data_IF_621162787373
#
_entry.id   IF_621162787373
#
_cell.length_a   1.000
_cell.length_b   1.000
_cell.length_c   1.000
_cell.angle_alpha   90.00
_cell.angle_beta   90.00
_cell.angle_gamma   90.00
#
_symmetry.space_group_name_H-M   'P 1'
#
loop_
_entity.id
_entity.type
_entity.pdbx_description
1 polymer ?
#
# COMPACT_ATOMS: atom_id res chain seq x y z
N UNK A 1 -40.78 12.25 -13.16
CA UNK A 1 -41.26 11.29 -13.16
C UNK A 1 -40.45 10.52 -13.83
N UNK A 2 -39.13 10.37 -13.70
CA UNK A 2 -37.74 9.09 -14.20
C UNK A 2 -38.15 8.00 -12.94
N UNK A 3 -38.57 6.49 -13.71
CA UNK A 3 -39.37 5.47 -13.38
C UNK A 3 -38.04 4.50 -13.02
N UNK A 4 -38.03 4.32 -11.72
CA UNK A 4 -36.80 3.31 -10.95
C UNK A 4 -36.83 2.36 -12.61
N UNK A 5 -36.17 2.13 -13.30
CA UNK A 5 -35.70 1.18 -13.80
C UNK A 5 -35.17 0.05 -12.74
N UNK A 6 -35.85 -1.27 -12.34
CA UNK A 6 -34.95 -2.18 -11.16
C UNK A 6 -33.53 -2.84 -11.72
N UNK A 7 -32.78 -2.59 -11.62
CA UNK A 7 -31.35 -3.22 -11.99
C UNK A 7 -31.72 -4.45 -12.23
N UNK A 8 -31.09 -4.69 -13.70
CA UNK A 8 -31.25 -5.97 -14.33
C UNK A 8 -30.86 -7.16 -13.22
N UNK A 9 -31.58 -8.22 -12.60
CA UNK A 9 -31.07 -8.88 -11.89
C UNK A 9 -29.67 -10.46 -12.12
N UNK A 10 -29.60 -9.74 -13.31
CA UNK A 10 -28.54 -11.07 -14.35
C UNK A 10 -27.01 -9.97 -13.75
N UNK A 11 -26.62 -9.09 -13.44
CA UNK A 11 -25.66 -8.86 -13.01
C UNK A 11 -25.67 -8.81 -11.54
N UNK A 12 -26.08 -9.28 -10.93
CA UNK A 12 -26.16 -9.17 -9.35
C UNK A 12 -25.88 -10.39 -8.82
N UNK A 13 -25.37 -11.49 -9.27
CA UNK A 13 -24.77 -13.05 -9.59
C UNK A 13 -23.13 -13.17 -9.79
N UNK A 14 -22.02 -11.99 -9.79
CA UNK A 14 -20.94 -11.68 -10.01
C UNK A 14 -20.29 -12.25 -8.71
N UNK A 15 -19.10 -12.79 -8.54
CA UNK A 15 -18.67 -12.72 -6.89
C UNK A 15 -17.64 -11.52 -7.46
N UNK A 16 -17.59 -10.90 -5.92
CA UNK A 16 -16.66 -9.77 -5.98
C UNK A 16 -15.22 -9.72 -6.03
N UNK A 17 -14.73 -10.86 -5.53
CA UNK A 17 -13.15 -10.83 -5.51
C UNK A 17 -12.95 -11.52 -6.87
N UNK A 18 -13.53 -12.59 -7.26
CA UNK A 18 -13.75 -12.97 -9.46
C UNK A 18 -13.71 -11.40 -9.66
N UNK A 19 -14.28 -10.76 -9.88
CA UNK A 19 -14.99 -9.39 -10.10
C UNK A 19 -13.32 -8.03 -10.03
N UNK A 20 -13.09 -8.20 -8.88
CA UNK A 20 -11.79 -7.37 -8.97
C UNK A 20 -10.80 -7.50 -9.29
N UNK A 21 -10.32 -9.27 -9.18
CA UNK A 21 -9.31 -9.63 -10.04
C UNK A 21 -9.21 -10.05 -11.43
N UNK A 22 -9.96 -9.93 -11.86
CA UNK A 22 -10.20 -9.58 -13.17
C UNK A 22 -9.99 -8.36 -14.06
N UNK A 23 -10.36 -6.90 -13.08
CA UNK A 23 -10.33 -5.94 -12.85
C UNK A 23 -8.99 -5.57 -13.34
N UNK A 24 -8.47 -6.17 -12.10
CA UNK A 24 -6.52 -5.71 -11.65
C UNK A 24 -6.16 -6.59 -12.79
N UNK A 25 -6.47 -7.50 -13.39
CA UNK A 25 -5.37 -8.24 -14.32
C UNK A 25 -5.97 -7.96 -15.48
N UNK A 26 -6.80 -7.14 -15.70
CA UNK A 26 -7.69 -6.19 -17.22
C UNK A 26 -6.50 -4.62 -17.17
N UNK A 27 -6.31 -4.02 -16.14
CA UNK A 27 -5.48 -3.35 -15.82
C UNK A 27 -4.23 -3.21 -15.70
N UNK A 28 -3.57 -4.28 -15.72
CA UNK A 28 -2.00 -4.72 -15.67
C UNK A 28 -1.62 -4.91 -17.38
N UNK A 29 -2.50 -5.49 -17.79
CA UNK A 29 -2.43 -6.30 -19.38
C UNK A 29 -2.22 -5.40 -19.99
N UNK A 30 -3.41 -3.93 -19.76
CA UNK A 30 -3.60 -2.83 -20.82
C UNK A 30 -2.12 -1.31 -20.06
N UNK A 31 -1.23 -2.11 -18.67
CA UNK A 31 -0.23 -0.80 -18.49
C UNK A 31 -0.60 0.20 -17.84
N UNK A 32 -1.75 -0.10 -17.44
CA UNK A 32 -2.74 1.29 -16.44
C UNK A 32 -1.90 0.66 -15.13
N UNK A 33 -1.39 -0.25 -14.80
CA UNK A 33 -1.19 -0.39 -13.18
C UNK A 33 0.43 -1.37 -13.18
N UNK A 34 1.23 -1.31 -12.29
CA UNK A 34 2.29 -1.78 -12.76
C UNK A 34 2.31 -3.10 -11.66
N UNK A 35 3.31 -4.05 -12.03
CA UNK A 35 3.59 -5.42 -11.32
C UNK A 35 3.31 -5.25 -10.18
N UNK A 36 3.79 -4.48 -9.49
CA UNK A 36 3.58 -4.54 -7.82
C UNK A 36 2.40 -3.96 -7.72
N UNK A 37 1.94 -3.07 -8.04
CA UNK A 37 0.49 -2.66 -7.41
C UNK A 37 -0.38 -4.07 -7.55
N UNK A 38 -0.36 -5.15 -8.81
CA UNK A 38 -1.41 -5.88 -9.16
C UNK A 38 -0.80 -7.11 -8.19
N UNK A 39 0.49 -7.34 -8.18
CA UNK A 39 0.81 -8.70 -6.73
C UNK A 39 0.10 -7.90 -5.80
N UNK A 40 -0.10 -6.77 -4.95
CA UNK A 40 -0.99 -6.34 -3.95
C UNK A 40 -1.87 -6.59 -3.64
N UNK A 41 -2.45 -6.08 -5.30
CA UNK A 41 -4.43 -5.92 -5.00
C UNK A 41 -4.63 -7.21 -4.79
N UNK A 42 -4.08 -8.68 -5.62
CA UNK A 42 -4.33 -9.83 -5.18
C UNK A 42 -4.37 -10.61 -4.01
N UNK A 43 -3.12 -9.63 -3.56
CA UNK A 43 -2.95 -10.25 -1.84
C UNK A 43 -3.64 -9.82 -0.99
N UNK A 44 -4.47 -8.31 -1.30
CA UNK A 44 -5.36 -8.19 -0.52
C UNK A 44 -6.72 -8.62 -0.59
N UNK A 45 -7.24 -8.82 -1.86
CA UNK A 45 -8.13 -10.15 -2.06
C UNK A 45 -7.96 -11.18 -1.72
N UNK A 46 -7.02 -12.00 -1.30
CA UNK A 46 -6.62 -13.21 -0.46
C UNK A 46 -6.92 -12.39 0.29
N UNK A 47 -6.44 -11.61 1.38
CA UNK A 47 -7.17 -11.51 2.87
C UNK A 47 -8.37 -11.11 3.03
N UNK A 48 -9.19 -10.58 2.36
CA UNK A 48 -10.47 -10.15 2.14
C UNK A 48 -11.50 -11.54 1.91
N UNK A 49 -10.76 -12.65 1.04
CA UNK A 49 -11.46 -14.14 1.02
C UNK A 49 -11.01 -14.63 2.41
N UNK A 50 -10.15 -14.59 2.99
CA UNK A 50 -9.76 -14.72 4.41
C UNK A 50 -10.66 -14.32 5.41
N UNK A 51 -10.93 -13.18 6.25
CA UNK A 51 -12.05 -12.53 6.44
C UNK A 51 -13.52 -12.68 5.79
N UNK A 52 -13.87 -13.52 4.92
CA UNK A 52 -15.29 -14.06 4.22
C UNK A 52 -15.12 -14.87 5.28
N UNK A 53 -14.36 -16.12 5.29
CA UNK A 53 -14.37 -17.21 5.37
C UNK A 53 -14.11 -17.35 7.12
N UNK A 54 -13.92 -16.77 7.54
CA UNK A 54 -14.18 -16.10 9.13
C UNK A 54 -15.28 -15.86 10.04
N UNK A 55 -15.80 -15.11 9.12
CA UNK A 55 -17.19 -14.64 9.39
C UNK A 55 -18.36 -15.29 8.93
N UNK A 56 -18.77 -16.35 7.80
CA UNK A 56 -19.51 -16.88 7.26
C UNK A 56 -19.29 -18.44 7.09
N UNK A 57 -18.96 -19.02 8.94
CA UNK A 57 -18.76 -20.48 9.08
C UNK A 57 -20.03 -20.62 9.36
N UNK A 58 -20.20 -22.24 7.89
CA UNK A 58 -21.87 -22.88 8.18
C UNK A 58 -22.11 -22.70 6.36
N UNK A 59 -22.05 -21.45 5.72
CA UNK A 59 -22.43 -21.43 4.32
C UNK A 59 -21.78 -21.78 3.21
N UNK A 60 -22.46 -22.43 2.38
CA UNK A 60 -21.85 -23.34 1.07
C UNK A 60 -20.64 -22.59 0.86
N UNK A 61 -20.83 -21.46 0.67
CA UNK A 61 -19.66 -20.40 -0.42
C UNK A 61 -18.89 -19.72 0.79
N UNK A 62 -18.34 -20.29 1.93
CA UNK A 62 -17.76 -18.75 3.07
C UNK A 62 -16.73 -17.94 2.69
N UNK A 63 -16.19 -18.22 1.10
CA UNK A 63 -15.38 -16.97 0.82
C UNK A 63 -15.64 -16.15 -0.57
N UNK A 64 -17.08 -16.52 -1.19
CA UNK A 64 -17.50 -15.54 -1.90
C UNK A 64 -18.85 -14.86 -1.26
N UNK A 65 -18.84 -13.52 -1.94
CA UNK A 65 -19.80 -12.66 -1.93
C UNK A 65 -20.06 -11.34 -3.07
N UNK A 66 -21.39 -11.77 -3.41
CA UNK A 66 -22.13 -10.73 -4.91
C UNK A 66 -21.95 -9.42 -4.78
N UNK A 67 -21.52 -8.96 -6.05
CA UNK A 67 -21.10 -7.29 -5.93
C UNK A 67 -22.22 -6.73 -5.57
N UNK A 68 -23.42 -7.36 -5.56
CA UNK A 68 -24.67 -6.43 -5.08
C UNK A 68 -25.06 -6.44 -3.35
N UNK A 69 -24.07 -8.15 -3.18
CA UNK A 69 -24.38 -7.62 -1.52
C UNK A 69 -23.09 -7.05 -0.97
N UNK A 70 -22.42 -6.25 -1.39
CA UNK A 70 -21.37 -5.31 -0.79
C UNK A 70 -21.77 -4.30 -0.43
N UNK A 71 -21.86 -4.25 1.22
CA UNK A 71 -22.67 -3.23 1.88
C UNK A 71 -21.38 -2.46 2.41
N UNK A 72 -21.72 -1.28 3.61
CA UNK A 72 -20.92 -0.20 4.02
C UNK A 72 -20.87 -1.17 5.67
N UNK A 73 -21.46 -2.50 5.79
CA UNK A 73 -21.40 -2.52 7.55
C UNK A 73 -20.95 -3.65 7.33
N UNK A 74 -20.76 -4.61 6.44
CA UNK A 74 -19.76 -5.88 5.46
C UNK A 74 -18.23 -5.05 5.97
N UNK A 75 -18.00 -3.60 5.19
CA UNK A 75 -16.81 -3.02 5.06
C UNK A 75 -16.02 -2.94 6.61
N UNK A 76 -17.17 -2.23 7.41
CA UNK A 76 -16.85 -1.81 8.74
C UNK A 76 -16.62 -3.20 9.83
N UNK A 77 -17.25 -4.13 9.51
CA UNK A 77 -16.69 -5.44 9.85
C UNK A 77 -15.33 -6.05 9.60
N UNK A 78 -15.21 -5.96 8.37
CA UNK A 78 -13.45 -6.10 7.99
C UNK A 78 -12.88 -5.14 8.15
N UNK A 79 -13.28 -4.10 8.50
CA UNK A 79 -12.40 -2.74 8.76
C UNK A 79 -11.95 -3.22 10.47
N UNK A 80 -12.70 -3.56 11.59
CA UNK A 80 -12.84 -4.23 12.63
C UNK A 80 -11.92 -5.85 13.21
N UNK A 81 -12.60 -5.89 11.77
CA UNK A 81 -11.28 -7.80 12.24
C UNK A 81 -9.49 -7.48 11.49
N UNK A 82 -9.90 -6.54 10.84
CA UNK A 82 -8.09 -5.83 10.17
C UNK A 82 -7.82 -5.44 11.34
N UNK A 83 -8.30 -4.77 12.43
CA UNK A 83 -7.86 -3.32 13.07
C UNK A 83 -7.87 -4.82 14.51
N UNK A 84 -8.80 -5.73 15.11
CA UNK A 84 -8.87 -6.03 16.38
C UNK A 84 -8.02 -7.79 16.41
N UNK A 85 -8.01 -8.64 15.11
CA UNK A 85 -7.71 -10.11 15.33
C UNK A 85 -6.28 -9.85 14.13
N UNK A 86 -6.31 -8.65 13.13
CA UNK A 86 -4.59 -8.84 12.59
C UNK A 86 -4.28 -7.68 12.98
N UNK A 87 -4.47 -6.62 14.26
CA UNK A 87 -3.18 -5.90 14.51
C UNK A 87 -2.93 -4.77 13.65
N UNK A 88 -3.16 -4.38 12.80
CA UNK A 88 -2.82 -3.77 11.35
C UNK A 88 -3.15 -2.52 11.62
N UNK A 89 -2.21 -1.16 11.66
CA UNK A 89 -2.36 -0.47 11.41
C UNK A 89 -3.23 0.68 10.59
N UNK A 90 -4.22 1.93 10.70
CA UNK A 90 -4.86 2.27 9.66
C UNK A 90 -4.34 2.79 8.80
N UNK A 91 -3.23 3.15 8.49
CA UNK A 91 -2.84 3.25 7.10
C UNK A 91 -2.64 1.74 6.20
N UNK A 92 -2.57 0.46 7.08
CA UNK A 92 -2.19 -0.88 6.54
C UNK A 92 -3.37 -1.05 6.20
N UNK A 93 -4.58 -1.09 7.26
CA UNK A 93 -6.43 -0.92 6.61
C UNK A 93 -6.21 0.25 5.53
N UNK A 94 -6.26 0.99 5.42
CA UNK A 94 -6.51 2.28 3.87
C UNK A 94 -5.84 1.41 2.83
N UNK A 95 -4.49 0.56 3.16
CA UNK A 95 -3.81 0.20 1.94
C UNK A 95 -4.81 -1.24 1.41
N UNK A 96 -5.06 -2.13 1.96
CA UNK A 96 -6.00 -3.03 1.39
C UNK A 96 -7.70 -2.85 1.11
N UNK A 97 -8.04 -1.73 2.12
CA UNK A 97 -9.25 -1.24 1.04
C UNK A 97 -9.40 -0.15 -0.14
N UNK A 98 -7.92 0.19 -0.39
CA UNK A 98 -8.01 0.72 -1.73
C UNK A 98 -8.26 -0.45 -3.37
N UNK A 99 -8.12 -1.45 -3.12
CA UNK A 99 -8.68 -2.53 -4.35
C UNK A 99 -10.08 -2.54 -4.08
N UNK A 100 -10.84 -2.84 -3.07
CA UNK A 100 -12.16 -2.68 -2.76
C UNK A 100 -12.79 -1.79 -2.97
N UNK A 101 -12.76 -0.34 -2.65
CA UNK A 101 -13.18 0.62 -3.14
C UNK A 101 -13.04 1.13 -4.62
N UNK A 102 -12.15 0.57 -5.07
CA UNK A 102 -12.09 0.76 -6.70
C UNK A 102 -12.87 -0.37 -7.42
N UNK A 103 -13.16 -1.37 -7.05
CA UNK A 103 -14.16 -2.74 -7.60
C UNK A 103 -15.42 -2.33 -7.11
N UNK A 104 -15.48 -1.35 -5.45
CA UNK A 104 -16.98 -0.85 -5.43
C UNK A 104 -17.65 0.30 -6.25
N UNK A 105 -16.48 1.37 -6.59
CA UNK A 105 -16.51 2.43 -7.89
C UNK A 105 -16.74 2.08 -9.07
N UNK A 106 -15.98 1.14 -9.88
CA UNK A 106 -15.98 0.55 -10.92
C UNK A 106 -17.58 -0.50 -11.73
N UNK A 107 -18.29 -0.81 -10.08
CA UNK A 107 -19.65 -2.10 -10.24
C UNK A 107 -20.39 -0.91 -10.56
N UNK A 108 -20.30 0.52 -9.34
CA UNK A 108 -21.59 1.64 -9.17
C UNK A 108 -21.42 2.09 -11.04
N UNK A 109 -20.29 2.36 -11.66
CA UNK A 109 -20.63 3.14 -12.73
C UNK A 109 -20.70 1.75 -14.02
N UNK A 110 -20.94 0.34 -13.68
CA UNK A 110 -21.51 -0.49 -14.58
C UNK A 110 -22.75 -0.70 -14.06
N UNK A 111 -23.37 -0.06 -13.59
CA UNK A 111 -24.76 -0.52 -13.25
C UNK A 111 -25.02 -1.44 -12.35
N UNK A 112 -24.18 -2.05 -11.51
CA UNK A 112 -23.91 -3.26 -10.99
C UNK A 112 -23.94 -3.07 -9.45
N UNK A 113 -24.05 -1.77 -8.46
CA UNK A 113 -24.00 -1.05 -7.59
C UNK A 113 -24.73 -0.31 -7.73
N UNK A 114 -25.54 -0.06 -6.51
CA UNK A 114 -26.06 1.53 -6.46
C UNK A 114 -25.65 2.66 -5.96
N UNK A 115 -25.49 3.65 -6.49
CA UNK A 115 -24.80 4.78 -6.16
C UNK A 115 -24.58 5.46 -4.95
N UNK A 116 -25.57 5.38 -4.21
CA UNK A 116 -25.98 5.48 -2.78
C UNK A 116 -25.03 4.94 -1.84
N UNK A 117 -25.43 3.37 -2.14
CA UNK A 117 -24.46 2.23 -1.62
C UNK A 117 -23.05 2.71 -1.78
N UNK A 118 -22.25 3.12 -2.92
CA UNK A 118 -21.19 3.15 -3.34
C UNK A 118 -20.70 4.55 -2.85
N UNK A 119 -21.35 5.34 -2.56
CA UNK A 119 -20.82 7.14 -1.76
C UNK A 119 -20.48 6.53 -0.62
N UNK A 120 -21.42 5.79 0.11
CA UNK A 120 -20.95 5.46 1.94
C UNK A 120 -19.92 4.15 1.80
N UNK A 121 -19.72 3.49 0.82
CA UNK A 121 -18.84 2.43 0.85
C UNK A 121 -17.45 3.97 0.72
N UNK A 122 -17.68 4.97 -0.22
CA UNK A 122 -16.13 5.22 -0.31
C UNK A 122 -15.52 6.44 0.40
N UNK A 123 -16.60 6.77 1.29
CA UNK A 123 -16.29 7.40 2.73
C UNK A 123 -15.53 6.65 3.85
N UNK A 124 -15.67 5.34 3.32
CA UNK A 124 -15.10 4.62 5.07
C UNK A 124 -13.54 4.63 4.73
N UNK A 125 -13.06 5.13 3.94
CA UNK A 125 -11.73 5.86 4.16
C UNK A 125 -11.21 6.24 6.00
N UNK A 126 -10.62 5.74 6.57
CA UNK A 126 -9.90 5.73 7.80
C UNK A 126 -9.22 7.33 7.32
N UNK A 127 -9.67 8.19 7.63
CA UNK A 127 -8.62 9.57 8.14
C UNK A 127 -7.84 9.14 9.48
N UNK A 128 -6.28 9.03 8.89
CA UNK A 128 -5.65 9.02 10.24
C UNK A 128 -5.67 10.91 10.58
N UNK A 129 -6.16 10.88 11.75
CA UNK A 129 -5.49 12.13 12.52
C UNK A 129 -4.10 12.24 13.14
N UNK A 130 -3.67 12.44 12.29
CA UNK A 130 -1.87 12.74 12.36
C UNK A 130 -2.33 14.31 12.52
N UNK A 131 -2.26 14.22 13.46
CA UNK A 131 -2.61 15.85 14.14
C UNK A 131 -1.08 15.98 14.55
N UNK A 132 -0.19 16.37 13.93
CA UNK A 132 1.30 16.29 14.56
C UNK A 132 0.58 17.57 15.24
N UNK A 133 1.28 18.18 16.41
CA UNK A 133 1.63 18.88 16.66
C UNK A 133 2.83 19.30 16.57
N UNK A 134 3.23 20.45 16.56
CA UNK A 134 5.06 20.72 15.87
C UNK A 134 5.74 20.42 17.22
N UNK A 135 4.83 20.38 18.13
CA UNK A 135 5.94 19.82 19.37
C UNK A 135 5.86 18.49 20.06
N UNK A 136 5.31 17.40 19.15
CA UNK A 136 5.67 16.04 19.27
C UNK A 136 5.91 15.03 17.83
N UNK A 137 7.03 15.70 17.80
CA UNK A 137 7.92 14.70 16.59
C UNK A 137 8.71 14.37 17.97
N UNK A 138 8.04 13.89 18.27
CA UNK A 138 9.19 12.40 19.23
C UNK A 138 9.49 11.42 18.16
N UNK A 139 10.79 11.08 18.04
CA UNK A 139 11.52 10.91 17.41
C UNK A 139 10.84 9.36 17.09
N UNK A 140 9.71 9.18 16.60
CA UNK A 140 8.41 7.79 15.72
C UNK A 140 10.13 6.57 15.45
N UNK A 141 10.79 6.59 15.96
CA UNK A 141 11.82 4.84 15.80
C UNK A 141 12.40 5.06 14.72
N UNK A 142 11.70 5.76 13.80
CA UNK A 142 12.07 5.28 11.58
C UNK A 142 13.14 6.25 11.17
N UNK A 143 13.72 7.28 12.17
CA UNK A 143 15.21 7.49 11.70
C UNK A 143 16.30 7.33 13.00
N UNK A 144 17.62 7.65 12.88
CA UNK A 144 18.33 6.79 13.88
C UNK A 144 18.87 8.30 14.54
N UNK A 145 19.25 8.84 15.65
CA UNK A 145 19.68 9.03 16.55
C UNK A 145 21.18 10.04 16.09
N UNK A 146 21.55 10.85 16.37
CA UNK A 146 22.95 10.80 16.44
C UNK A 146 23.93 9.95 17.03
N UNK A 147 23.63 9.31 18.53
CA UNK A 147 24.58 8.74 19.12
C UNK A 147 24.35 7.28 18.29
N UNK A 148 22.90 6.98 17.77
CA UNK A 148 22.84 5.48 17.14
C UNK A 148 23.94 5.14 15.49
N UNK A 149 23.96 6.65 15.06
CA UNK A 149 24.39 6.52 13.68
C UNK A 149 26.15 6.29 14.25
N UNK A 150 26.41 6.89 15.29
CA UNK A 150 27.56 6.97 15.86
C UNK A 150 28.59 5.45 16.13
N UNK A 151 27.48 4.94 17.11
CA UNK A 151 27.31 3.73 17.33
C UNK A 151 27.44 2.44 16.20
N UNK A 152 26.55 3.19 14.79
CA UNK A 152 26.82 1.90 13.65
C UNK A 152 28.30 2.46 13.05
N UNK A 153 28.56 3.97 13.14
CA UNK A 153 29.74 3.72 12.78
C UNK A 153 31.19 3.32 12.94
N UNK A 154 30.89 3.00 14.36
CA UNK A 154 32.03 2.24 15.07
C UNK A 154 31.89 0.95 15.22
N UNK A 155 30.52 0.17 15.41
CA UNK A 155 30.14 -1.01 14.69
C UNK A 155 30.95 -1.57 13.17
N UNK A 156 30.44 -0.69 12.26
CA UNK A 156 31.31 -1.12 10.79
C UNK A 156 32.80 -0.64 10.76
N UNK A 157 33.42 -0.58 12.07
CA UNK A 157 34.65 -0.47 11.69
C UNK A 157 35.34 -1.62 12.43
N UNK A 158 34.71 -2.32 13.43
CA UNK A 158 35.32 -3.37 13.88
C UNK A 158 34.34 -4.99 13.97
N UNK A 159 33.13 -4.81 12.42
CA UNK A 159 32.66 -5.62 11.89
C UNK A 159 33.57 -6.59 10.98
N UNK A 160 33.58 -7.86 11.20
CA UNK A 160 34.23 -8.66 10.39
C UNK A 160 33.47 -9.77 9.68
N UNK A 161 32.49 -9.53 10.17
CA UNK A 161 31.23 -10.64 9.27
C UNK A 161 30.58 -10.05 7.33
N UNK A 162 31.35 -10.40 6.60
CA UNK A 162 31.31 -9.75 5.30
C UNK A 162 29.97 -9.47 5.01
N UNK A 163 28.76 -10.34 5.60
CA UNK A 163 27.25 -9.67 4.67
C UNK A 163 27.30 -8.49 5.40
N UNK A 164 26.96 -8.50 7.08
CA UNK A 164 26.86 -7.42 7.90
C UNK A 164 27.72 -6.07 7.17
N UNK A 165 28.59 -6.21 7.26
CA UNK A 165 29.07 -5.00 6.59
C UNK A 165 28.99 -4.71 5.00
N UNK A 166 29.06 -5.51 4.10
CA UNK A 166 28.09 -5.05 3.01
C UNK A 166 26.58 -4.45 3.42
N UNK A 167 26.06 -4.61 4.00
CA UNK A 167 24.87 -4.22 4.35
C UNK A 167 25.09 -2.79 4.90
N UNK A 168 25.90 -2.42 5.45
CA UNK A 168 26.37 -1.27 6.15
C UNK A 168 26.92 -0.13 5.60
N UNK A 169 27.62 -1.05 4.13
CA UNK A 169 28.24 -0.16 3.25
C UNK A 169 26.99 0.27 2.22
N UNK A 170 26.29 -0.39 1.93
CA UNK A 170 25.02 0.37 1.04
C UNK A 170 24.01 0.88 2.22
N UNK A 171 23.91 1.08 3.18
CA UNK A 171 22.91 1.86 3.63
C UNK A 171 23.65 3.19 3.92
N UNK A 172 25.40 3.14 4.42
CA UNK A 172 26.19 4.39 4.62
C UNK A 172 25.81 4.91 3.29
N UNK A 173 26.19 4.18 2.32
CA UNK A 173 26.41 4.70 0.85
C UNK A 173 24.66 5.60 0.26
N UNK A 174 23.65 4.94 0.64
CA UNK A 174 22.11 5.44 0.78
C UNK A 174 22.02 6.44 1.43
N UNK A 175 22.50 6.98 2.80
CA UNK A 175 22.73 7.61 3.55
C UNK A 175 23.72 9.11 3.01
N UNK A 176 24.91 8.90 2.23
CA UNK A 176 25.66 9.74 2.01
C UNK A 176 25.00 10.08 0.83
N UNK A 177 24.60 9.46 -0.24
CA UNK A 177 23.78 10.44 -1.55
C UNK A 177 22.41 10.51 -1.17
N UNK A 178 22.21 11.16 -0.28
CA UNK A 178 20.83 11.93 0.09
C UNK A 178 19.59 10.79 0.16
N UNK A 179 19.85 10.20 0.79
CA UNK A 179 18.73 9.03 1.08
C UNK A 179 18.20 8.40 -0.19
N UNK A 180 18.98 7.68 -0.33
CA UNK A 180 18.32 6.69 -1.81
C UNK A 180 17.79 5.70 -1.06
N UNK A 181 17.14 4.94 -1.97
CA UNK A 181 15.99 3.80 -0.97
C UNK A 181 16.98 2.79 -1.64
N UNK A 182 16.78 1.71 -1.11
CA UNK A 182 17.29 0.43 -1.15
C UNK A 182 17.06 0.15 -2.91
N UNK A 183 15.73 -0.17 -3.23
CA UNK A 183 15.72 -0.40 -4.61
C UNK A 183 16.62 0.64 -5.86
N UNK A 184 16.84 1.93 -5.19
CA UNK A 184 17.31 2.47 -6.04
C UNK A 184 19.07 2.79 -6.46
N UNK A 185 19.61 1.76 -5.11
CA UNK A 185 21.06 1.63 -4.90
C UNK A 185 20.96 0.45 -5.56
N UNK A 186 20.53 -0.55 -5.42
CA UNK A 186 20.51 -2.04 -5.86
C UNK A 186 19.91 -2.24 -7.84
N UNK A 187 19.82 -1.08 -8.26
CA UNK A 187 19.94 -0.83 -9.39
C UNK A 187 20.48 0.30 -10.20
N UNK A 188 21.66 0.73 -9.27
CA UNK A 188 22.44 1.92 -9.82
C UNK A 188 23.58 1.46 -10.34
N UNK A 189 24.04 2.24 -11.69
CA UNK A 189 24.88 2.20 -12.40
C UNK A 189 25.81 3.01 -12.62
N UNK A 190 27.12 2.70 -12.95
CA UNK A 190 28.36 3.73 -13.43
C UNK A 190 27.44 4.87 -13.99
N UNK A 191 26.86 4.20 -15.42
CA UNK A 191 26.31 5.62 -16.26
C UNK A 191 25.28 6.63 -15.58
N UNK A 192 25.02 6.08 -14.24
CA UNK A 192 23.78 7.32 -13.83
C UNK A 192 25.18 8.14 -13.08
N UNK A 193 26.24 7.84 -12.78
CA UNK A 193 27.15 8.96 -11.87
C UNK A 193 27.90 9.83 -12.68
N UNK A 194 27.40 10.61 -12.85
CA UNK A 194 28.07 12.06 -13.03
C UNK A 194 29.80 11.86 -12.13
N UNK A 195 30.38 12.01 -12.66
CA UNK A 195 32.26 12.19 -11.96
C UNK A 195 32.33 13.29 -12.70
N UNK A 196 31.98 14.09 -13.39
CA UNK A 196 32.45 15.54 -14.40
C UNK A 196 32.32 16.52 -13.00
N UNK A 197 30.93 16.77 -12.12
CA UNK A 197 30.39 17.95 -11.68
C UNK A 197 31.12 17.49 -9.86
N UNK A 198 32.16 17.04 -9.59
CA UNK A 198 33.13 16.77 -8.32
C UNK A 198 34.14 17.93 -8.74
N UNK A 199 34.57 18.24 -9.68
CA UNK A 199 35.51 19.12 -10.23
C UNK A 199 34.93 20.73 -10.17
N UNK A 200 34.11 20.91 -9.87
CA UNK A 200 33.17 22.16 -10.06
C UNK A 200 32.79 23.01 -8.84
N UNK A 201 32.45 21.76 -8.02
CA UNK A 201 31.88 21.90 -6.35
C UNK A 201 33.47 22.45 -5.70
N UNK A 202 34.56 21.84 -6.02
CA UNK A 202 35.83 22.21 -5.64
C UNK A 202 36.59 23.40 -5.84
N UNK A 203 35.96 23.95 -7.37
CA UNK A 203 36.46 25.17 -7.36
C UNK A 203 36.02 25.78 -6.97
N UNK A 204 34.46 25.81 -6.94
CA UNK A 204 33.79 27.17 -5.73
C UNK A 204 34.02 26.85 -4.55
N UNK A 205 34.32 26.57 -3.56
CA UNK A 205 35.28 26.30 -2.49
C UNK A 205 36.58 27.17 -1.84
N UNK A 206 37.24 27.18 -3.19
CA UNK A 206 38.97 27.93 -3.46
C UNK A 206 38.28 29.34 -3.80
N UNK A 207 37.23 30.38 -4.13
CA UNK A 207 36.90 31.43 -4.25
C UNK A 207 36.22 32.32 -3.63
N UNK A 208 35.62 31.62 -2.41
CA UNK A 208 35.59 32.25 -1.20
C UNK A 208 36.71 32.60 0.12
#
# INVERSE_FOLDING_TARGET
>A
FLADKPLARRDQGKDFVEFTLERLSSDYSRNRIGRSRYENGKSCMNIFQTFLRATKQGSYRPDAIYVGDMTPELLDSYIAWRRDVKLNSDATINHALTPILKACAYASEMGMMEPAVNARIQDMRIVSKVSLSEEEVEFDGKSLSKEQMLSLLEYYKTCFEPRRKEFMEMFLFAFHACGLRVVDVMTLQWKHIDFSRKSQLKKQKMTE
#
